data_IF_533361333746
#
_entry.id   IF_533361333746
#
_cell.length_a   1.000
_cell.length_b   1.000
_cell.length_c   1.000
_cell.angle_alpha   90.00
_cell.angle_beta   90.00
_cell.angle_gamma   90.00
#
_symmetry.space_group_name_H-M   'P 1'
#
loop_
_entity.id
_entity.type
_entity.pdbx_description
1 polymer ?
#
# COMPACT_ATOMS: atom_id res chain seq x y z
N UNK A 1 -28.79 43.49 -1.26
CA UNK A 1 -28.14 42.01 -0.99
C UNK A 1 -28.31 40.86 -1.95
N UNK A 2 -26.72 40.89 -2.77
CA UNK A 2 -26.83 40.14 -3.56
C UNK A 2 -26.14 38.74 -2.74
N UNK A 3 -27.09 37.28 -2.71
CA UNK A 3 -26.36 36.00 -2.60
C UNK A 3 -25.26 35.83 -3.21
N UNK A 4 -24.31 35.65 -2.18
CA UNK A 4 -22.92 34.98 -2.70
C UNK A 4 -22.83 33.70 -3.43
N UNK A 5 -23.32 33.34 -4.40
CA UNK A 5 -22.64 31.79 -4.94
C UNK A 5 -21.51 31.26 -3.96
N UNK A 6 -21.75 30.33 -2.77
CA UNK A 6 -20.62 29.38 -2.69
C UNK A 6 -20.14 28.24 -3.42
N UNK A 7 -19.29 28.64 -4.07
CA UNK A 7 -18.49 28.01 -5.77
C UNK A 7 -17.68 27.35 -4.42
N UNK A 8 -17.96 26.52 -3.79
CA UNK A 8 -17.73 25.28 -3.43
C UNK A 8 -16.57 24.76 -4.59
N UNK A 9 -14.87 24.92 -4.79
CA UNK A 9 -14.08 23.88 -5.57
C UNK A 9 -14.97 22.44 -5.55
N UNK A 10 -14.29 21.93 -6.22
CA UNK A 10 -15.18 20.23 -6.93
C UNK A 10 -14.20 19.78 -5.67
N UNK A 11 -15.69 18.93 -5.31
CA UNK A 11 -15.23 18.07 -4.11
C UNK A 11 -14.65 16.88 -4.23
N UNK A 12 -13.14 16.24 -3.56
CA UNK A 12 -12.16 15.92 -3.48
C UNK A 12 -13.02 14.11 -3.26
N UNK A 13 -14.05 14.16 -2.95
CA UNK A 13 -14.58 12.77 -2.78
C UNK A 13 -15.47 12.74 -4.16
N UNK A 14 -15.82 11.22 -4.34
CA UNK A 14 -16.48 11.20 -5.68
C UNK A 14 -17.38 9.62 -5.58
N UNK A 15 -18.46 9.76 -4.65
CA UNK A 15 -19.39 8.47 -4.89
C UNK A 15 -19.66 8.05 -5.96
N UNK A 16 -19.98 6.39 -6.49
CA UNK A 16 -20.62 5.98 -7.66
C UNK A 16 -21.68 5.08 -7.25
N UNK A 17 -21.11 4.77 -5.84
CA UNK A 17 -22.23 3.79 -4.71
C UNK A 17 -22.76 4.53 -3.66
N UNK A 18 -23.92 4.50 -3.10
CA UNK A 18 -24.31 5.41 -1.68
C UNK A 18 -23.11 4.82 0.02
N UNK A 19 -22.73 3.50 -0.76
CA UNK A 19 -21.92 2.60 0.34
C UNK A 19 -20.85 3.07 0.46
N UNK A 20 -20.37 3.45 -0.36
CA UNK A 20 -19.19 4.87 -0.44
C UNK A 20 -18.92 5.44 1.32
N UNK A 21 -20.43 6.16 1.51
CA UNK A 21 -20.22 7.11 2.91
C UNK A 21 -20.30 6.31 3.63
N UNK A 22 -20.33 4.94 3.81
CA UNK A 22 -20.20 4.39 5.00
C UNK A 22 -18.83 3.88 5.11
N UNK A 23 -17.70 4.19 4.40
CA UNK A 23 -16.62 4.27 4.71
C UNK A 23 -15.60 5.48 4.46
N UNK A 24 -16.54 6.60 4.13
CA UNK A 24 -15.66 7.57 3.76
C UNK A 24 -16.88 8.69 4.35
N UNK A 25 -16.20 9.51 5.55
CA UNK A 25 -17.58 10.96 6.34
C UNK A 25 -17.19 11.94 4.70
N UNK A 26 -18.70 12.43 4.54
CA UNK A 26 -18.90 13.10 3.18
C UNK A 26 -18.41 15.05 3.76
N UNK A 27 -17.98 15.32 4.61
CA UNK A 27 -17.23 16.59 4.74
C UNK A 27 -15.49 15.67 5.11
N UNK A 28 -15.26 14.83 4.78
CA UNK A 28 -13.45 14.88 4.95
C UNK A 28 -12.62 14.89 4.05
N UNK A 29 -11.65 15.57 4.74
CA UNK A 29 -10.83 16.75 3.60
C UNK A 29 -9.37 15.66 3.30
N UNK A 30 -9.52 15.84 1.80
CA UNK A 30 -8.02 15.59 1.30
C UNK A 30 -6.69 16.67 2.03
N UNK A 31 -5.78 16.70 2.55
CA UNK A 31 -5.11 17.72 3.11
C UNK A 31 -3.26 17.40 2.97
N UNK A 32 -2.95 17.88 2.34
CA UNK A 32 -1.27 17.28 2.33
C UNK A 32 -0.46 17.76 3.97
N UNK A 33 -0.06 16.81 4.43
CA UNK A 33 0.87 17.01 5.13
C UNK A 33 2.33 16.67 5.12
N UNK A 34 2.81 17.04 4.57
CA UNK A 34 4.25 16.73 4.19
C UNK A 34 4.47 16.66 2.23
N UNK A 35 5.54 17.64 1.84
CA UNK A 35 6.21 17.70 0.15
C UNK A 35 7.72 18.07 0.42
N UNK A 36 7.69 18.09 -1.07
CA UNK A 36 8.87 18.57 -1.02
C UNK A 36 9.84 17.64 -1.70
N UNK A 37 9.03 16.30 -2.09
CA UNK A 37 9.63 14.89 -2.44
C UNK A 37 9.82 14.33 -3.62
N UNK A 38 11.24 13.53 -4.22
CA UNK A 38 11.09 13.15 -5.32
C UNK A 38 10.15 12.26 -5.98
N UNK A 39 9.80 11.07 -5.00
CA UNK A 39 8.73 10.19 -5.39
C UNK A 39 8.35 9.25 -4.43
N UNK A 40 7.43 9.67 -3.77
CA UNK A 40 7.21 8.89 -2.15
C UNK A 40 6.40 7.43 -2.57
N UNK A 41 6.73 6.49 -2.18
CA UNK A 41 6.29 5.89 -2.04
C UNK A 41 6.09 5.03 -0.77
N UNK A 42 5.80 3.33 -0.38
CA UNK A 42 5.37 2.49 0.13
C UNK A 42 5.38 3.00 1.99
N UNK A 43 3.66 3.68 2.19
CA UNK A 43 3.65 3.86 3.63
C UNK A 43 3.56 2.58 4.60
N UNK A 44 4.09 2.63 5.64
CA UNK A 44 3.28 2.17 6.21
C UNK A 44 3.49 2.26 8.00
N UNK A 45 2.23 2.27 8.46
CA UNK A 45 2.15 2.79 9.89
C UNK A 45 2.78 1.87 11.08
N UNK A 46 3.71 2.25 12.09
CA UNK A 46 4.04 1.54 13.17
C UNK A 46 3.19 1.41 14.12
N UNK A 47 2.89 0.22 14.77
CA UNK A 47 2.36 -0.23 16.17
C UNK A 47 2.80 1.15 16.82
N UNK A 48 3.89 1.83 17.46
CA UNK A 48 4.38 2.60 17.74
C UNK A 48 3.86 4.35 18.01
N UNK A 49 2.68 4.07 16.79
CA UNK A 49 2.27 5.45 16.26
C UNK A 49 2.78 6.46 15.49
N UNK A 50 3.88 6.41 14.80
CA UNK A 50 4.55 6.65 13.36
C UNK A 50 4.58 5.97 12.37
N UNK A 51 4.21 6.70 11.07
CA UNK A 51 4.00 6.41 9.96
C UNK A 51 5.99 6.72 9.58
N UNK A 52 6.22 5.72 8.79
CA UNK A 52 6.99 5.31 7.26
C UNK A 52 6.65 4.94 6.14
N UNK A 53 7.63 5.99 5.41
CA UNK A 53 7.19 6.15 3.87
C UNK A 53 8.83 6.27 2.99
N UNK A 54 8.68 5.54 1.60
CA UNK A 54 10.35 5.78 0.97
C UNK A 54 9.91 7.13 0.32
N UNK A 55 11.34 7.52 -0.35
CA UNK A 55 11.36 8.43 -0.94
C UNK A 55 12.28 8.19 -2.32
N UNK A 56 11.89 7.71 -3.16
CA UNK A 56 12.69 6.90 -3.99
C UNK A 56 14.02 7.44 -4.71
N UNK A 57 13.37 8.71 -5.20
CA UNK A 57 14.85 9.41 -6.30
C UNK A 57 16.03 10.01 -5.29
N UNK A 58 15.26 10.50 -4.00
CA UNK A 58 16.34 11.00 -2.63
C UNK A 58 17.08 9.46 -1.86
N UNK A 59 16.17 8.84 -2.12
CA UNK A 59 17.19 7.29 -1.14
C UNK A 59 17.01 7.35 -0.35
N UNK A 60 15.82 8.06 0.38
CA UNK A 60 15.69 8.20 2.18
C UNK A 60 14.34 7.20 1.94
N UNK A 61 14.36 6.97 3.57
CA UNK A 61 13.19 6.34 4.11
C UNK A 61 12.71 7.89 5.19
N UNK A 62 11.22 8.34 5.30
CA UNK A 62 10.85 9.53 5.84
C UNK A 62 10.11 8.62 7.26
N UNK A 63 10.11 9.50 8.42
CA UNK A 63 9.13 9.10 9.37
C UNK A 63 8.59 10.30 9.28
N UNK A 64 7.17 10.45 9.56
CA UNK A 64 5.53 11.20 9.99
C UNK A 64 5.18 10.73 10.81
N UNK A 65 5.50 11.77 11.88
CA UNK A 65 5.12 11.59 13.71
C UNK A 65 4.34 12.80 14.22
N UNK A 66 2.95 12.84 14.60
CA UNK A 66 2.90 14.29 15.37
C UNK A 66 2.70 15.21 14.93
N UNK A 67 2.77 15.23 13.35
CA UNK A 67 2.55 16.90 12.64
C UNK A 67 3.98 16.87 11.88
N UNK A 68 5.42 16.21 12.88
CA UNK A 68 6.93 16.29 12.40
C UNK A 68 7.21 15.02 11.36
N UNK A 69 7.87 15.62 10.27
CA UNK A 69 8.30 15.50 9.85
C UNK A 69 10.28 14.86 9.71
N UNK A 70 10.67 13.68 9.55
CA UNK A 70 12.14 13.85 9.63
C UNK A 70 12.43 12.35 8.94
N UNK A 71 14.18 12.40 8.19
CA UNK A 71 14.16 10.93 8.25
C UNK A 71 14.64 10.00 8.97
N UNK A 72 14.37 8.88 8.68
CA UNK A 72 14.20 7.18 9.15
C UNK A 72 15.38 6.74 9.13
N UNK A 73 15.88 7.02 7.39
CA UNK A 73 17.23 5.85 7.01
C UNK A 73 17.35 7.16 5.75
N UNK A 74 18.92 7.32 5.90
CA UNK A 74 20.17 7.96 4.87
C UNK A 74 20.10 6.63 3.76
N UNK A 75 20.46 6.81 2.65
CA UNK A 75 20.92 5.86 2.08
C UNK A 75 20.39 4.07 2.05
N UNK A 76 18.61 4.43 1.59
CA UNK A 76 17.66 3.45 2.03
C UNK A 76 17.97 2.04 0.94
N UNK A 77 18.79 2.26 0.14
CA UNK A 77 19.13 1.63 -1.37
C UNK A 77 17.93 1.53 -2.42
N UNK A 78 17.19 2.94 -2.51
CA UNK A 78 16.54 2.90 -3.07
C UNK A 78 14.89 1.94 -2.47
N UNK A 79 14.83 2.38 -1.51
CA UNK A 79 13.77 1.43 -1.08
C UNK A 79 12.33 2.57 -1.20
N UNK A 80 11.34 1.11 -1.75
CA UNK A 80 10.24 1.14 -2.22
C UNK A 80 8.71 0.77 -1.11
N UNK A 81 8.50 -0.68 -1.42
CA UNK A 81 7.27 -0.76 -0.39
C UNK A 81 7.73 -1.10 0.79
N UNK A 82 7.06 -0.62 2.26
CA UNK A 82 7.88 -1.31 3.46
C UNK A 82 6.83 -1.86 4.13
N UNK A 83 6.77 -2.68 4.61
CA UNK A 83 6.04 -3.40 5.80
C UNK A 83 6.70 -4.02 7.32
N UNK A 84 6.18 -4.02 8.30
CA UNK A 84 6.83 -4.56 9.85
C UNK A 84 6.27 -5.78 9.86
N UNK A 85 7.07 -6.42 10.42
CA UNK A 85 7.10 -8.13 10.92
C UNK A 85 6.78 -8.20 12.73
N UNK A 86 6.09 -9.27 13.09
CA UNK A 86 5.58 -9.15 14.41
C UNK A 86 6.63 -9.24 15.58
N UNK A 87 7.80 -8.45 15.22
CA UNK A 87 8.94 -8.20 15.63
C UNK A 87 9.10 -6.21 16.44
N UNK A 88 8.21 -6.14 15.17
CA UNK A 88 8.41 -4.29 15.00
C UNK A 88 9.79 -4.19 14.16
N UNK A 89 10.28 -5.35 13.44
CA UNK A 89 11.72 -4.91 12.37
C UNK A 89 11.02 -4.68 11.00
N UNK A 90 11.44 -3.72 10.40
CA UNK A 90 11.32 -3.10 8.73
C UNK A 90 11.42 -3.86 8.13
N UNK A 91 10.64 -4.29 7.58
CA UNK A 91 10.86 -5.11 5.85
C UNK A 91 11.21 -4.15 4.93
N UNK A 92 11.73 -4.09 3.56
CA UNK A 92 11.96 -3.36 2.50
C UNK A 92 12.02 -4.16 1.46
N UNK A 93 11.17 -3.53 0.26
CA UNK A 93 11.64 -3.45 -0.67
C UNK A 93 12.93 -2.86 -1.56
N UNK A 94 13.83 -3.29 -1.86
CA UNK A 94 15.28 -1.91 -2.34
C UNK A 94 15.04 -2.15 -3.89
N UNK A 95 15.73 -1.09 -3.88
CA UNK A 95 16.37 -1.17 -5.62
C UNK A 95 17.89 -2.34 -5.68
N UNK A 96 18.23 -2.52 -7.09
CA UNK A 96 19.15 -3.30 -6.89
C UNK A 96 18.74 -4.72 -6.85
N UNK A 97 17.39 -5.16 -6.55
CA UNK A 97 16.70 -6.73 -6.66
C UNK A 97 17.04 -7.45 -5.60
N UNK A 98 16.78 -6.44 -4.43
CA UNK A 98 16.22 -7.35 -2.58
C UNK A 98 15.67 -6.87 -2.05
N UNK A 99 14.79 -8.04 -1.35
CA UNK A 99 14.11 -7.44 0.16
C UNK A 99 14.70 -8.08 1.12
N UNK A 100 14.73 -6.83 2.08
CA UNK A 100 15.35 -6.75 3.70
C UNK A 100 14.63 -6.75 4.60
N UNK A 101 15.18 -6.62 5.50
CA UNK A 101 14.98 -6.56 7.42
C UNK A 101 15.67 -5.88 7.85
N UNK A 102 15.25 -4.76 8.17
CA UNK A 102 16.27 -4.03 9.00
C UNK A 102 16.13 -4.21 11.10
N UNK A 103 17.11 -5.25 11.52
CA UNK A 103 17.18 -5.27 12.74
C UNK A 103 16.92 -4.45 13.68
N UNK A 104 16.46 -4.57 14.86
CA UNK A 104 16.55 -4.48 15.98
C UNK A 104 17.72 -2.91 16.69
N UNK A 105 18.87 -3.32 16.53
CA UNK A 105 20.32 -2.60 16.22
C UNK A 105 20.62 -1.76 14.83
N UNK A 106 19.25 -1.87 14.08
CA UNK A 106 19.64 -1.61 12.66
C UNK A 106 20.56 -1.89 11.29
N UNK A 107 21.00 -3.16 11.90
CA UNK A 107 21.86 -3.66 10.94
C UNK A 107 20.87 -4.64 9.44
N UNK A 108 21.15 -4.46 8.61
CA UNK A 108 20.54 -4.57 7.22
C UNK A 108 20.54 -6.41 7.16
N UNK A 109 19.40 -7.55 7.10
CA UNK A 109 19.79 -8.38 7.17
C UNK A 109 18.92 -8.57 5.42
N UNK A 110 19.71 -9.42 4.23
CA UNK A 110 19.04 -9.89 2.90
C UNK A 110 18.51 -10.92 3.34
N UNK A 111 17.00 -10.87 3.10
CA UNK A 111 16.02 -12.01 2.98
C UNK A 111 15.93 -12.44 1.61
N UNK A 112 16.20 -11.79 0.65
CA UNK A 112 15.84 -12.56 -0.77
C UNK A 112 16.56 -11.72 -1.74
N UNK A 113 17.47 -11.73 -2.87
CA UNK A 113 18.32 -11.09 -3.84
C UNK A 113 18.25 -11.73 -5.17
N UNK A 114 18.33 -13.25 -5.15
CA UNK A 114 18.86 -14.13 -6.52
C UNK A 114 17.48 -14.32 -7.17
N UNK A 115 17.95 -13.79 -8.64
CA UNK A 115 16.77 -13.87 -9.91
C UNK A 115 15.77 -12.34 -9.73
N UNK A 116 16.16 -11.52 -8.45
CA UNK A 116 14.98 -10.64 -8.53
C UNK A 116 15.12 -8.99 -9.54
N UNK A 117 14.71 -8.47 -9.76
CA UNK A 117 15.18 -7.21 -10.81
C UNK A 117 14.66 -6.00 -10.34
N UNK A 118 13.24 -6.14 -9.93
CA UNK A 118 12.35 -4.99 -8.95
C UNK A 118 11.08 -5.30 -8.29
N UNK A 119 11.94 -5.91 -7.20
CA UNK A 119 10.91 -5.99 -5.42
C UNK A 119 10.22 -4.61 -5.57
N UNK A 120 8.83 -4.43 -5.72
CA UNK A 120 8.20 -3.29 -5.63
C UNK A 120 7.57 -2.92 -4.21
N UNK A 121 6.00 -3.78 -4.00
CA UNK A 121 5.91 -3.80 -2.30
C UNK A 121 5.95 -5.27 -1.95
N UNK A 122 5.87 -5.26 -0.82
CA UNK A 122 5.13 -6.57 0.31
C UNK A 122 4.05 -6.66 1.37
N UNK A 123 4.19 -7.60 1.42
CA UNK A 123 2.94 -7.38 2.96
C UNK A 123 3.32 -8.92 3.74
N UNK A 124 3.20 -8.71 5.26
CA UNK A 124 3.54 -9.74 6.23
C UNK A 124 2.30 -10.19 6.34
N UNK A 125 2.31 -11.81 6.46
CA UNK A 125 1.24 -12.68 6.99
C UNK A 125 1.30 -12.81 8.61
N UNK A 126 0.41 -13.26 9.02
CA UNK A 126 0.27 -13.94 10.34
C UNK A 126 0.98 -15.34 10.80
N UNK A 127 1.40 -15.80 9.37
CA UNK A 127 1.86 -17.32 9.68
C UNK A 127 3.82 -17.15 9.84
N UNK A 128 4.22 -15.63 9.35
CA UNK A 128 5.06 -14.72 9.51
C UNK A 128 5.97 -15.25 7.77
N UNK A 129 5.21 -15.87 6.51
CA UNK A 129 5.58 -15.46 5.56
C UNK A 129 5.33 -13.82 5.16
N UNK A 130 6.39 -13.69 4.23
CA UNK A 130 6.30 -12.73 3.40
C UNK A 130 6.20 -12.78 2.13
N UNK A 131 4.51 -12.05 1.45
CA UNK A 131 4.53 -11.73 -0.32
C UNK A 131 4.97 -10.98 -0.54
N UNK A 132 5.27 -10.62 -1.71
CA UNK A 132 6.11 -9.29 -2.19
C UNK A 132 6.22 -9.40 -3.90
N UNK A 133 5.92 -8.55 -4.72
CA UNK A 133 5.86 -8.46 -6.17
C UNK A 133 7.27 -8.25 -6.86
N UNK A 134 7.50 -8.65 -7.99
CA UNK A 134 8.64 -8.22 -8.96
C UNK A 134 8.05 -7.44 -10.12
N UNK A 135 7.95 -6.61 -10.14
CA UNK A 135 7.01 -5.95 -11.05
C UNK A 135 7.76 -5.99 -12.73
N UNK A 136 9.16 -5.81 -12.95
CA UNK A 136 9.66 -6.52 -13.94
C UNK A 136 9.60 -7.85 -14.46
N UNK A 137 9.77 -8.71 -13.68
CA UNK A 137 9.34 -10.11 -13.74
C UNK A 137 8.28 -10.59 -13.81
N UNK A 138 6.97 -9.65 -13.99
CA UNK A 138 5.91 -10.30 -13.61
C UNK A 138 5.20 -11.52 -12.82
N UNK A 139 6.42 -11.15 -11.73
CA UNK A 139 6.05 -12.52 -10.48
C UNK A 139 5.52 -11.94 -9.38
N UNK A 140 4.76 -13.00 -8.53
CA UNK A 140 4.68 -12.56 -7.10
C UNK A 140 5.23 -13.93 -6.51
N UNK A 141 6.03 -13.50 -5.22
CA UNK A 141 7.00 -14.32 -4.94
C UNK A 141 6.55 -14.12 -3.34
N UNK A 142 6.67 -16.05 -2.30
CA UNK A 142 6.57 -15.72 -1.41
C UNK A 142 8.01 -15.81 -0.28
N UNK A 143 8.24 -15.23 1.20
CA UNK A 143 9.57 -15.92 1.09
C UNK A 143 8.39 -16.68 2.83
N UNK A 144 8.64 -17.89 2.55
CA UNK A 144 8.02 -18.38 4.05
C UNK A 144 8.77 -18.13 5.00
N UNK A 145 7.70 -18.59 6.11
CA UNK A 145 8.21 -18.34 7.94
C UNK A 145 9.56 -19.15 7.82
N UNK A 146 10.07 -20.38 7.23
CA UNK A 146 11.43 -20.39 7.23
C UNK A 146 12.31 -20.08 6.34
N UNK A 147 11.96 -19.24 5.96
CA UNK A 147 12.78 -18.07 5.12
C UNK A 147 13.81 -19.03 3.40
N UNK A 148 12.62 -19.49 3.32
CA UNK A 148 13.16 -20.46 1.68
C UNK A 148 11.78 -19.17 0.76
N UNK A 149 12.38 -18.76 -0.37
CA UNK A 149 11.93 -18.06 -1.50
C UNK A 149 11.03 -19.01 -2.86
N UNK A 150 9.96 -18.78 -2.96
CA UNK A 150 9.22 -19.46 -4.05
C UNK A 150 8.73 -18.58 -4.54
N UNK A 151 8.49 -18.85 -6.04
CA UNK A 151 7.32 -18.27 -7.06
C UNK A 151 5.99 -18.97 -6.66
N UNK A 152 4.84 -17.61 -6.65
CA UNK A 152 3.71 -17.96 -6.15
C UNK A 152 2.90 -18.05 -7.01
N UNK A 153 2.78 -16.40 -7.83
CA UNK A 153 2.29 -16.31 -9.13
C UNK A 153 2.98 -16.28 -10.29
N UNK A 154 2.50 -16.32 -11.32
CA UNK A 154 3.14 -16.20 -12.87
C UNK A 154 2.31 -15.31 -14.10
N UNK A 155 1.10 -15.49 -13.51
CA UNK A 155 -0.18 -14.83 -14.05
C UNK A 155 -0.20 -13.97 -14.68
N UNK A 156 0.40 -12.80 -13.76
CA UNK A 156 0.58 -11.20 -13.84
C UNK A 156 1.64 -10.76 -14.91
N UNK A 157 1.25 -9.24 -15.73
CA UNK A 157 2.34 -8.91 -16.72
C UNK A 157 3.02 -7.47 -15.78
N UNK A 158 2.41 -7.17 -14.60
CA UNK A 158 3.08 -6.26 -13.89
C UNK A 158 2.28 -5.84 -12.12
N UNK A 159 3.24 -6.95 -11.61
CA UNK A 159 2.77 -7.26 -10.07
C UNK A 159 2.95 -5.92 -9.38
N UNK A 160 2.27 -4.73 -8.67
CA UNK A 160 2.85 -3.54 -8.30
C UNK A 160 2.46 -3.95 -6.36
N UNK A 161 1.12 -3.18 -5.94
CA UNK A 161 0.90 -3.13 -4.90
C UNK A 161 0.21 -4.43 -4.50
N UNK A 162 0.75 -5.07 -3.47
CA UNK A 162 0.24 -6.35 -2.44
C UNK A 162 -0.70 -6.26 -1.36
N UNK A 163 -1.63 -6.83 -1.06
CA UNK A 163 -2.13 -6.90 0.48
C UNK A 163 -3.15 -8.48 0.81
N UNK A 164 -2.96 -8.56 1.90
CA UNK A 164 -3.86 -9.28 2.45
C UNK A 164 -5.26 -8.98 2.69
N UNK A 165 -6.32 -9.93 2.59
CA UNK A 165 -7.44 -9.63 3.06
C UNK A 165 -7.52 -10.11 4.80
N UNK A 166 -9.00 -9.85 5.75
CA UNK A 166 -9.15 -9.48 6.68
C UNK A 166 -8.48 -10.69 7.41
N UNK A 167 -9.67 -12.00 6.60
CA UNK A 167 -8.75 -13.18 7.46
C UNK A 167 -7.64 -14.15 6.79
N UNK A 168 -6.60 -13.14 6.23
CA UNK A 168 -5.53 -13.38 5.41
C UNK A 168 -5.74 -14.77 4.72
N UNK A 169 -6.53 -15.11 4.40
CA UNK A 169 -7.53 -16.22 2.79
C UNK A 169 -7.05 -15.76 1.65
N UNK A 170 -6.67 -14.57 1.51
CA UNK A 170 -7.11 -14.03 -0.07
C UNK A 170 -5.71 -12.51 0.09
N UNK A 171 -5.48 -13.21 -0.99
CA UNK A 171 -3.99 -12.34 -1.38
C UNK A 171 -4.78 -11.43 -2.95
N UNK A 172 -4.58 -9.93 -2.39
CA UNK A 172 -4.88 -8.68 -3.60
C UNK A 172 -3.45 -8.76 -4.34
N UNK A 173 -3.44 -8.51 -5.77
CA UNK A 173 -2.29 -7.90 -6.33
C UNK A 173 -2.88 -7.15 -7.61
N UNK A 174 -2.34 -5.85 -7.29
CA UNK A 174 -2.70 -4.87 -8.30
C UNK A 174 -1.78 -4.97 -9.69
N UNK A 175 -2.29 -5.63 -10.62
CA UNK A 175 -1.42 -6.07 -12.05
C UNK A 175 -1.66 -4.96 -12.91
N UNK A 176 -0.49 -3.73 -12.90
CA UNK A 176 -0.92 -2.21 -13.13
C UNK A 176 -0.45 -2.31 -14.70
N UNK A 177 -0.18 -3.57 -15.62
CA UNK A 177 -0.11 -3.92 -16.90
C UNK A 177 -1.33 -4.49 -17.44
N UNK A 178 -1.77 -5.21 -16.69
CA UNK A 178 -2.82 -5.60 -17.12
C UNK A 178 -4.41 -4.82 -17.26
N UNK A 179 -4.30 -3.73 -15.78
CA UNK A 179 -5.21 -2.86 -15.73
C UNK A 179 -6.06 -3.42 -15.16
N UNK A 180 -5.62 -4.35 -14.10
CA UNK A 180 -6.32 -5.63 -12.94
C UNK A 180 -6.10 -5.21 -11.81
N UNK A 181 -6.69 -5.60 -10.78
CA UNK A 181 -7.10 -6.46 -9.36
C UNK A 181 -7.49 -7.18 -9.04
N UNK A 182 -5.89 -8.66 -9.15
CA UNK A 182 -6.65 -9.74 -9.35
C UNK A 182 -5.95 -10.22 -7.37
N UNK A 183 -6.73 -11.18 -7.09
CA UNK A 183 -6.84 -12.04 -6.40
C UNK A 183 -6.77 -13.41 -6.03
N UNK A 184 -5.78 -14.00 -5.71
CA UNK A 184 -5.53 -15.15 -5.36
C UNK A 184 -5.98 -15.58 -3.56
N UNK A 185 -6.24 -17.14 -3.56
CA UNK A 185 -6.90 -18.20 -2.38
C UNK A 185 -5.62 -18.08 -1.80
N UNK A 186 -5.21 -18.11 -0.69
CA UNK A 186 -4.01 -18.47 -0.24
C UNK A 186 -4.34 -20.38 0.71
N UNK A 187 -3.22 -20.86 -0.16
CA UNK A 187 -3.52 -22.58 1.00
C UNK A 187 -2.67 -22.51 2.01
N UNK A 188 -2.86 -23.70 2.94
CA UNK A 188 -2.54 -23.55 4.29
C UNK A 188 -0.71 -23.83 3.92
N UNK A 189 -0.17 -24.00 3.30
CA UNK A 189 1.14 -24.12 3.06
C UNK A 189 1.92 -22.68 2.33
N UNK A 190 0.68 -21.77 2.32
CA UNK A 190 0.86 -20.41 1.71
C UNK A 190 1.61 -20.30 0.51
N UNK A 191 1.04 -21.35 -0.55
CA UNK A 191 0.80 -21.47 -1.91
C UNK A 191 -0.40 -20.39 -2.34
N UNK A 192 -0.35 -20.18 -3.65
CA UNK A 192 -1.27 -19.28 -4.43
C UNK A 192 -2.27 -20.22 -4.80
N UNK A 193 -3.50 -20.37 -4.63
CA UNK A 193 -4.55 -21.30 -5.77
C UNK A 193 -4.78 -20.43 -7.24
N UNK A 194 -5.40 -20.90 -8.16
CA UNK A 194 -5.89 -19.96 -9.91
C UNK A 194 -5.91 -18.73 -9.41
N UNK A 195 -5.14 -17.55 -9.64
CA UNK A 195 -6.08 -16.11 -9.51
C UNK A 195 -6.81 -16.01 -10.18
N UNK A 196 -7.68 -14.88 -9.75
CA UNK A 196 -8.89 -14.42 -10.58
C UNK A 196 -9.34 -12.94 -10.41
N UNK A 197 -9.59 -12.18 -11.68
CA UNK A 197 -10.04 -11.13 -11.78
C UNK A 197 -10.82 -10.62 -10.58
N UNK A 198 -10.46 -9.17 -9.40
CA UNK A 198 -11.54 -8.87 -8.85
C UNK A 198 -12.46 -7.40 -9.16
N UNK A 199 -11.13 -6.74 -9.58
CA UNK A 199 -12.13 -5.44 -10.34
C UNK A 199 -10.46 -4.87 -11.53
N UNK A 200 -11.93 -4.46 -12.77
CA UNK A 200 -10.93 -3.73 -13.21
C UNK A 200 -10.69 -1.89 -12.90
N UNK A 201 -9.14 -1.96 -12.60
CA UNK A 201 -8.45 -0.79 -11.79
C UNK A 201 -7.15 -0.87 -12.76
N UNK A 202 -6.52 0.21 -13.15
CA UNK A 202 -4.78 0.52 -13.29
C UNK A 202 -4.31 0.52 -11.81
N UNK A 203 -3.85 -0.14 -11.09
CA UNK A 203 -3.52 -0.17 -9.57
C UNK A 203 -1.79 0.36 -9.27
N UNK A 204 -1.48 1.20 -8.91
CA UNK A 204 -0.41 1.04 -8.17
C UNK A 204 0.13 0.46 -6.52
N UNK A 205 -0.18 0.75 -5.54
CA UNK A 205 -0.05 0.13 -4.40
C UNK A 205 -1.60 0.46 -3.99
N UNK A 206 -1.93 -1.03 -3.10
CA UNK A 206 -3.19 -1.47 -2.20
C UNK A 206 -3.37 -1.58 -1.04
N UNK A 207 -4.15 -1.56 -0.18
CA UNK A 207 -4.40 -2.29 0.91
C UNK A 207 -6.03 -2.46 1.20
N UNK A 208 -6.13 -3.12 2.30
CA UNK A 208 -7.60 -4.22 2.80
C UNK A 208 -7.90 -3.07 3.94
N UNK A 209 -9.49 -2.85 4.67
CA UNK A 209 -10.20 -2.43 5.87
C UNK A 209 -10.22 -3.83 6.28
N UNK A 210 -10.80 -3.82 7.68
CA UNK A 210 -11.20 -4.38 8.13
C UNK A 210 -12.39 -5.05 7.47
N UNK A 211 -13.39 -4.68 7.24
CA UNK A 211 -14.60 -5.14 6.67
C UNK A 211 -14.41 -6.13 5.26
N UNK A 212 -12.93 -5.47 4.65
CA UNK A 212 -12.98 -7.02 3.21
C UNK A 212 -13.08 -5.18 1.80
N UNK A 213 -13.25 -3.99 2.23
CA UNK A 213 -13.26 -3.35 0.94
C UNK A 213 -11.48 -2.97 0.93
N UNK A 214 -11.65 -2.87 -1.00
CA UNK A 214 -9.75 -2.78 -1.01
C UNK A 214 -9.95 -1.87 -1.86
N UNK A 215 -8.69 -0.92 -1.13
CA UNK A 215 -8.55 0.65 -1.80
C UNK A 215 -6.97 0.48 -2.17
N UNK A 216 -7.69 1.01 -3.30
CA UNK A 216 -6.34 1.02 -4.47
C UNK A 216 -5.89 2.68 -4.81
N UNK A 217 -4.88 2.64 -4.82
CA UNK A 217 -4.18 4.21 -5.39
C UNK A 217 -4.09 3.77 -6.68
N UNK A 218 -4.84 5.07 -7.89
CA UNK A 218 -5.10 4.58 -8.81
C UNK A 218 -4.80 6.01 -9.48
N UNK A 219 -5.59 6.31 -11.01
CA UNK A 219 -5.90 7.33 -11.85
C UNK A 219 -6.46 8.00 -10.80
N UNK A 220 -6.03 9.22 -10.63
CA UNK A 220 -6.44 10.92 -10.09
C UNK A 220 -7.19 10.36 -8.49
N UNK A 221 -6.46 9.35 -7.82
CA UNK A 221 -6.76 9.13 -6.50
C UNK A 221 -6.92 7.75 -5.94
N UNK A 222 -7.59 7.62 -4.86
CA UNK A 222 -7.68 6.22 -4.31
C UNK A 222 -9.23 5.61 -5.02
N UNK A 223 -9.31 4.82 -5.66
CA UNK A 223 -10.37 3.92 -5.52
C UNK A 223 -10.81 3.14 -4.45
N UNK A 224 -11.89 2.75 -4.15
CA UNK A 224 -12.55 2.28 -3.32
C UNK A 224 -13.22 0.94 -3.79
N UNK A 225 -13.50 -0.63 -3.86
CA UNK A 225 -13.92 -1.29 -4.22
C UNK A 225 -14.52 -2.25 -3.00
N UNK A 226 -16.50 -2.41 -2.79
CA UNK A 226 -16.21 -3.49 -1.97
C UNK A 226 -15.53 -5.08 -2.33
N UNK A 227 -15.88 -5.84 -0.65
CA UNK A 227 -15.21 -7.13 -1.09
C UNK A 227 -15.97 -8.54 -2.22
N UNK A 228 -16.53 -7.74 -3.13
CA UNK A 228 -17.31 -8.58 -4.18
C UNK A 228 -16.64 -7.46 -5.38
N UNK A 229 -16.00 -6.22 -5.37
CA UNK A 229 -15.67 -5.72 -6.57
C UNK A 229 -15.77 -4.96 -6.95
N UNK A 230 -17.25 -4.42 -6.30
CA UNK A 230 -17.93 -3.00 -6.76
C UNK A 230 -17.21 -1.87 -6.46
N UNK A 231 -17.09 -1.16 -7.28
CA UNK A 231 -16.23 0.33 -7.05
C UNK A 231 -17.23 1.45 -6.62
N UNK A 232 -16.97 1.63 -5.37
CA UNK A 232 -17.99 2.57 -4.50
C UNK A 232 -17.57 4.13 -4.88
N UNK A 233 -16.34 4.56 -4.99
CA UNK A 233 -15.91 5.93 -5.24
C UNK A 233 -14.36 5.71 -4.85
N UNK A 234 -14.14 7.80 -5.25
CA UNK A 234 -13.10 7.94 -5.40
C UNK A 234 -12.90 8.94 -4.65
N UNK A 235 -11.80 8.75 -4.19
CA UNK A 235 -11.09 9.89 -3.35
C UNK A 235 -10.00 10.81 -3.60
N UNK A 236 -10.13 11.55 -4.43
CA UNK A 236 -9.73 12.83 -5.36
C UNK A 236 -8.20 12.78 -4.39
N UNK A 237 -7.26 12.76 -5.18
CA UNK A 237 -5.57 13.54 -4.81
C UNK A 237 -5.08 14.53 -5.65
N UNK A 238 -4.36 15.87 -5.29
CA UNK A 238 -4.25 16.26 -6.22
C UNK A 238 -3.02 16.59 -6.60
N UNK A 239 -2.33 14.95 -6.80
CA UNK A 239 -1.36 14.41 -7.48
C UNK A 239 -1.40 13.16 -7.82
N UNK A 240 -1.14 12.36 -8.62
CA UNK A 240 -1.17 10.99 -8.91
C UNK A 240 -0.53 10.29 -7.90
N UNK A 241 -1.81 9.21 -6.68
CA UNK A 241 -1.34 8.60 -5.66
C UNK A 241 -0.88 7.34 -6.26
N UNK A 242 0.54 6.94 -5.09
CA UNK A 242 1.44 5.50 -5.69
C UNK A 242 1.00 4.94 -4.62
N UNK A 243 0.57 5.16 -3.39
CA UNK A 243 0.39 3.85 -2.31
C UNK A 243 -0.07 4.43 -0.90
N UNK A 244 -0.80 3.88 -0.60
CA UNK A 244 -1.55 3.88 1.06
C UNK A 244 -1.44 3.59 2.39
N UNK A 245 -1.58 3.54 3.19
CA UNK A 245 -1.92 3.14 4.75
C UNK A 245 -2.57 3.78 5.39
N UNK A 246 -3.33 3.18 6.72
CA UNK A 246 -3.98 3.78 7.44
C UNK A 246 -2.78 3.80 8.61
N UNK A 247 -2.38 5.09 9.30
CA UNK A 247 -2.11 5.45 10.48
C UNK A 247 -3.25 6.11 11.82
N UNK A 248 -3.15 6.57 12.68
CA UNK A 248 -3.74 7.45 13.32
C UNK A 248 -4.57 6.13 14.39
N UNK A 249 -4.31 5.31 14.68
CA UNK A 249 -4.98 4.17 15.33
C UNK A 249 -5.82 3.01 13.92
N UNK A 250 -5.39 3.00 12.89
CA UNK A 250 -6.00 2.69 11.72
C UNK A 250 -7.36 3.84 11.35
N UNK A 251 -7.15 4.58 11.49
CA UNK A 251 -8.41 5.55 11.04
C UNK A 251 -7.90 6.71 9.80
N UNK A 252 -6.90 7.52 10.18
CA UNK A 252 -6.50 8.51 9.24
C UNK A 252 -5.79 7.46 8.14
N UNK A 253 -6.23 7.78 7.23
CA UNK A 253 -5.59 7.18 5.74
C UNK A 253 -4.65 8.14 4.93
N UNK A 254 -3.42 7.85 5.17
CA UNK A 254 -2.02 8.32 4.56
C UNK A 254 -2.10 7.99 3.19
N UNK A 255 -1.52 8.68 2.31
CA UNK A 255 -1.56 9.08 0.74
C UNK A 255 0.08 9.22 0.41
N UNK A 256 0.60 8.46 -0.06
CA UNK A 256 1.73 8.87 -1.04
C UNK A 256 1.32 9.21 -2.63
N UNK A 257 1.97 10.76 -2.83
CA UNK A 257 1.47 10.97 -4.50
C UNK A 257 2.56 11.81 -4.35
N UNK A 258 3.08 11.30 -5.83
CA UNK A 258 4.35 11.72 -6.43
C UNK A 258 5.45 12.70 -5.06
N UNK A 259 4.65 13.89 -5.04
CA UNK A 259 6.03 14.83 -4.51
C UNK A 259 5.55 14.74 -2.96
N UNK A 260 4.39 14.23 -2.20
CA UNK A 260 3.29 14.88 -0.96
C UNK A 260 3.43 13.41 -0.05
N UNK A 261 3.07 13.74 0.58
CA UNK A 261 2.56 13.02 1.59
C UNK A 261 0.79 13.50 1.92
N UNK A 262 0.06 12.91 1.43
CA UNK A 262 -0.97 13.26 2.22
C UNK A 262 -2.25 12.71 2.89
N UNK A 263 -3.40 13.24 3.59
CA UNK A 263 -4.10 12.47 4.53
C UNK A 263 -5.33 13.01 4.73
N UNK A 264 -6.11 11.55 4.89
CA UNK A 264 -7.46 11.94 5.16
C UNK A 264 -8.29 11.44 6.03
N UNK A 265 -9.28 11.36 6.52
CA UNK A 265 -9.87 10.76 8.12
C UNK A 265 -10.93 10.10 6.94
N UNK A 266 -11.24 8.46 7.47
CA UNK A 266 -11.50 7.20 6.86
C UNK A 266 -12.97 6.56 8.22
N UNK A 267 -13.96 6.55 8.29
CA UNK A 267 -14.56 5.71 8.70
C UNK A 267 -14.39 4.25 8.77
N UNK A 268 -14.04 3.68 7.92
CA UNK A 268 -13.14 2.37 7.82
C UNK A 268 -11.80 2.40 8.59
N UNK A 269 -11.59 1.02 9.26
CA UNK A 269 -10.21 0.29 9.40
C UNK A 269 -9.25 -0.01 8.63
N UNK A 270 -7.95 -0.08 8.33
CA UNK A 270 -6.95 -0.92 8.08
C UNK A 270 -6.88 -2.09 8.49
N UNK A 271 -7.25 -3.53 7.82
CA UNK A 271 -6.94 -5.11 7.93
C UNK A 271 -5.42 -4.65 8.57
N UNK A 272 -5.50 -5.43 10.58
CA UNK A 272 -4.52 -5.69 10.96
C UNK A 272 -3.70 -7.03 10.83
N UNK A 273 -2.46 -6.61 9.98
CA UNK A 273 -1.91 -7.77 9.56
C UNK A 273 -0.94 -8.50 10.73
N UNK A 274 -0.80 -7.51 11.63
CA UNK A 274 0.14 -8.29 12.72
C UNK A 274 -0.08 -7.68 13.74
#
# INVERSE_FOLDING_TARGET
MRRGSDRRGPTMLEAKNDRFWDVVDRGAEVRKVAGGFGFTEGPVNSRRGFLLFSDIPNNRIHRWEKGKLSVFRENSNKANGLTFDHQGRLLTCEGGGRVTRTEKNGAITVLASDGLQGPNDLVYAIDGSIYFTDLPRGKVYQITRRGQVRVVAEDCSGPNGVALGPNQQTLYVADSRQKKIRTYEIAADGSLEKGRDFAEARGDGLKTDEKGNVWVASEGGIWVFDAAGVHLGVIRTPEGPSNLNWGDGFRGLYITARTSLYHVSTKAAGTRTF
#
